data_IF_829670783131
#
_entry.id   IF_829670783131
#
_cell.length_a   1.000
_cell.length_b   1.000
_cell.length_c   1.000
_cell.angle_alpha   90.00
_cell.angle_beta   90.00
_cell.angle_gamma   90.00
#
_symmetry.space_group_name_H-M   'P 1'
#
loop_
_entity.id
_entity.type
_entity.pdbx_description
1 polymer ?
#
# COMPACT_ATOMS: atom_id res chain seq x y z
N UNK A 1 28.83 -30.71 -33.35
CA UNK A 1 27.96 -31.70 -33.06
C UNK A 1 28.66 -32.25 -31.24
N UNK A 2 28.18 -31.82 -29.83
CA UNK A 2 29.11 -31.65 -28.65
C UNK A 2 27.75 -33.25 -28.62
N UNK A 3 28.77 -34.63 -28.68
CA UNK A 3 27.84 -35.46 -28.44
C UNK A 3 27.17 -35.86 -27.14
N UNK A 4 27.05 -37.02 -26.59
CA UNK A 4 25.91 -37.66 -25.57
C UNK A 4 26.33 -36.68 -23.97
N UNK A 5 27.35 -36.07 -23.81
CA UNK A 5 27.72 -35.63 -23.07
C UNK A 5 27.08 -34.35 -22.59
N UNK A 6 26.77 -33.47 -23.67
CA UNK A 6 25.88 -32.80 -23.86
C UNK A 6 23.81 -32.67 -23.37
N UNK A 7 24.12 -34.12 -23.95
CA UNK A 7 22.26 -34.11 -22.93
C UNK A 7 22.83 -34.57 -21.84
N UNK A 8 23.31 -35.20 -21.42
CA UNK A 8 23.44 -35.48 -19.93
C UNK A 8 23.34 -34.14 -19.39
N UNK A 9 24.39 -33.20 -19.06
CA UNK A 9 24.21 -31.92 -18.65
C UNK A 9 22.97 -31.19 -18.75
N UNK A 10 22.78 -31.34 -20.08
CA UNK A 10 21.38 -30.17 -20.45
C UNK A 10 20.29 -31.17 -19.22
N UNK A 11 20.23 -32.29 -18.87
CA UNK A 11 19.35 -33.08 -18.26
C UNK A 11 19.56 -32.89 -16.77
N UNK A 12 20.91 -32.64 -16.36
CA UNK A 12 21.26 -32.30 -15.25
C UNK A 12 20.68 -30.92 -14.62
N UNK A 13 21.17 -29.85 -15.67
CA UNK A 13 20.23 -28.38 -15.43
C UNK A 13 18.82 -28.82 -15.29
N UNK A 14 18.00 -29.29 -15.75
CA UNK A 14 16.35 -29.31 -16.11
C UNK A 14 15.91 -30.09 -15.02
N UNK A 15 17.20 -31.10 -14.31
CA UNK A 15 16.18 -31.82 -12.75
C UNK A 15 16.88 -31.07 -11.39
N UNK A 16 18.22 -30.29 -11.54
CA UNK A 16 18.74 -29.69 -10.77
C UNK A 16 18.32 -28.18 -10.48
N UNK A 17 17.90 -27.64 -11.63
CA UNK A 17 17.80 -25.91 -11.79
C UNK A 17 16.20 -25.65 -10.81
N UNK A 18 14.95 -26.59 -11.18
CA UNK A 18 13.79 -26.47 -10.65
C UNK A 18 14.01 -26.88 -8.96
N UNK A 19 14.61 -27.79 -8.81
CA UNK A 19 14.41 -28.47 -7.45
C UNK A 19 15.27 -27.83 -6.35
N UNK A 20 16.58 -27.01 -7.06
CA UNK A 20 17.40 -26.15 -6.26
C UNK A 20 16.19 -24.49 -6.01
N UNK A 21 16.26 -24.23 -7.00
CA UNK A 21 14.98 -22.99 -6.89
C UNK A 21 13.81 -23.21 -5.86
N UNK A 22 13.10 -24.23 -6.03
CA UNK A 22 12.48 -24.66 -4.88
C UNK A 22 12.59 -25.12 -3.49
N UNK A 23 13.73 -25.28 -3.54
CA UNK A 23 14.35 -25.45 -1.78
C UNK A 23 15.28 -23.88 -1.39
N UNK A 24 15.56 -23.66 -2.14
CA UNK A 24 15.89 -21.92 -2.00
C UNK A 24 14.41 -21.00 -1.52
N UNK A 25 13.63 -21.18 -2.43
CA UNK A 25 12.27 -20.10 -2.62
C UNK A 25 11.21 -20.81 -1.78
N UNK A 26 11.46 -22.25 -1.58
CA UNK A 26 10.02 -23.03 -0.93
C UNK A 26 10.57 -22.88 0.39
N UNK A 27 11.84 -22.10 1.49
CA UNK A 27 11.67 -21.73 2.50
C UNK A 27 10.73 -20.99 2.95
N UNK A 28 10.02 -21.40 3.83
CA UNK A 28 9.40 -20.63 5.09
C UNK A 28 9.64 -19.13 5.66
N UNK A 29 11.09 -19.30 5.64
CA UNK A 29 11.59 -17.93 6.33
C UNK A 29 12.28 -17.08 5.43
N UNK A 30 12.50 -17.67 4.50
CA UNK A 30 12.83 -16.33 3.08
C UNK A 30 11.18 -15.60 1.96
N UNK A 31 10.00 -16.92 2.16
CA UNK A 31 8.91 -16.12 2.33
C UNK A 31 8.53 -14.77 3.29
N UNK A 32 8.36 -15.03 4.32
CA UNK A 32 8.52 -14.52 5.79
C UNK A 32 9.03 -13.31 5.09
N UNK A 33 10.71 -12.63 5.02
CA UNK A 33 11.37 -11.74 5.37
C UNK A 33 11.51 -11.27 3.29
N UNK A 34 11.14 -11.72 2.27
CA UNK A 34 10.70 -11.12 1.26
C UNK A 34 9.17 -10.66 0.54
N UNK A 35 8.67 -11.41 0.57
CA UNK A 35 7.34 -11.54 0.15
C UNK A 35 6.27 -10.56 1.32
N UNK A 36 6.25 -10.93 2.87
CA UNK A 36 5.75 -10.27 3.39
C UNK A 36 5.78 -8.65 3.26
N UNK A 37 6.52 -8.43 3.74
CA UNK A 37 6.89 -7.04 3.96
C UNK A 37 6.46 -6.31 2.78
N UNK A 38 6.62 -6.77 1.48
CA UNK A 38 5.97 -6.18 0.55
C UNK A 38 4.71 -6.09 0.09
N UNK A 39 4.07 -7.08 0.98
CA UNK A 39 2.58 -6.74 0.57
C UNK A 39 2.18 -5.23 1.23
N UNK A 40 2.39 -5.23 2.42
CA UNK A 40 2.83 -3.70 3.29
C UNK A 40 3.12 -2.74 2.76
N UNK A 41 3.78 -2.48 1.47
CA UNK A 41 4.05 -1.34 0.71
C UNK A 41 2.69 -1.33 -0.82
N UNK A 42 2.31 -2.71 -1.37
CA UNK A 42 1.08 -2.63 -2.50
C UNK A 42 -0.12 -2.51 -1.41
N UNK A 43 -0.16 -2.91 -0.47
CA UNK A 43 -1.49 -3.37 -0.14
C UNK A 43 -1.65 -1.66 1.04
N UNK A 44 -2.53 -0.66 1.07
CA UNK A 44 -2.79 0.01 2.55
C UNK A 44 -2.84 -0.87 4.03
N UNK A 45 -2.03 -0.59 4.65
CA UNK A 45 -2.40 -1.10 6.05
C UNK A 45 -3.48 -1.30 6.34
N UNK A 46 -3.30 -2.64 7.05
CA UNK A 46 -4.94 -3.50 7.58
C UNK A 46 -5.82 -2.30 8.33
N UNK A 47 -5.20 -1.36 8.69
CA UNK A 47 -5.74 -0.64 9.78
C UNK A 47 -6.81 0.45 8.97
N UNK A 48 -6.51 0.68 7.64
CA UNK A 48 -6.83 1.47 6.45
C UNK A 48 -7.81 0.78 5.32
N UNK A 49 -8.12 -0.11 5.70
CA UNK A 49 -8.86 -1.72 5.10
C UNK A 49 -10.25 -1.65 6.62
N UNK A 50 -11.20 -1.41 5.86
CA UNK A 50 -12.47 -1.78 6.79
C UNK A 50 -12.75 -3.17 6.29
N UNK A 51 -12.69 -4.22 7.34
CA UNK A 51 -12.68 -5.22 7.52
C UNK A 51 -14.05 -5.84 7.62
N UNK A 52 -14.77 -5.15 8.23
CA UNK A 52 -16.11 -5.37 8.65
C UNK A 52 -16.85 -4.75 8.07
N UNK A 53 -18.17 -5.33 7.27
CA UNK A 53 -18.52 -4.37 6.32
C UNK A 53 -20.08 -5.10 7.05
N UNK A 54 -20.86 -3.68 7.38
CA UNK A 54 -22.09 -3.87 8.08
C UNK A 54 -22.72 -4.65 6.87
N UNK A 55 -23.55 -6.48 6.83
CA UNK A 55 -24.04 -6.98 6.27
C UNK A 55 -25.70 -6.66 6.20
N UNK A 56 -26.21 -6.03 7.41
CA UNK A 56 -27.41 -5.46 7.38
C UNK A 56 -27.66 -3.89 7.15
N UNK A 57 -28.97 -4.00 6.76
CA UNK A 57 -29.86 -2.59 6.21
C UNK A 57 -29.26 -1.32 7.03
N UNK A 58 -29.99 -1.76 8.44
CA UNK A 58 -30.33 -0.99 9.52
C UNK A 58 -28.57 -0.30 9.70
N UNK A 59 -27.08 -1.57 9.93
CA UNK A 59 -26.00 -1.21 10.20
C UNK A 59 -25.43 -0.16 8.69
N UNK A 60 -25.86 -0.15 7.83
CA UNK A 60 -25.26 0.19 6.71
C UNK A 60 -25.32 1.61 6.42
N UNK A 61 -27.01 1.93 7.07
CA UNK A 61 -27.34 3.96 7.04
C UNK A 61 -26.90 4.17 7.93
N UNK A 62 -26.67 3.55 9.20
CA UNK A 62 -25.83 4.15 10.56
C UNK A 62 -24.26 4.36 10.01
N UNK A 63 -23.82 3.21 9.26
CA UNK A 63 -22.55 3.78 9.10
C UNK A 63 -22.34 4.89 7.31
N UNK A 64 -23.08 4.87 6.78
CA UNK A 64 -23.01 6.07 5.84
C UNK A 64 -23.67 7.19 6.48
N UNK A 65 -24.14 8.11 7.66
CA UNK A 65 -24.69 8.80 8.35
C UNK A 65 -23.15 8.95 9.40
N UNK A 66 -22.34 8.23 10.12
CA UNK A 66 -21.28 8.61 10.26
C UNK A 66 -20.51 8.95 9.56
N UNK A 67 -19.71 8.42 8.71
CA UNK A 67 -19.16 8.87 7.48
C UNK A 67 -19.58 10.23 6.62
N UNK A 68 -20.75 10.40 6.67
CA UNK A 68 -21.25 11.81 5.93
C UNK A 68 -21.03 12.84 6.62
N UNK A 69 -21.02 12.79 8.19
CA UNK A 69 -20.80 13.78 9.52
C UNK A 69 -19.34 13.87 9.31
N UNK A 70 -18.17 12.41 9.05
CA UNK A 70 -16.65 13.13 9.11
C UNK A 70 -16.53 13.77 7.49
N UNK A 71 -17.31 13.59 6.56
CA UNK A 71 -16.90 14.42 5.56
C UNK A 71 -17.21 15.73 5.87
N UNK A 72 -18.42 15.94 6.39
CA UNK A 72 -18.75 17.32 6.68
C UNK A 72 -18.05 18.10 7.41
N UNK A 73 -17.07 17.42 8.66
CA UNK A 73 -16.36 18.09 9.62
C UNK A 73 -15.16 18.29 8.97
N UNK A 74 -14.48 17.09 8.44
CA UNK A 74 -13.09 17.27 7.31
C UNK A 74 -13.53 18.83 6.46
N UNK A 75 -14.47 18.81 6.00
CA UNK A 75 -14.62 19.79 4.80
C UNK A 75 -14.26 21.50 5.85
N UNK A 76 -14.79 21.54 6.79
CA UNK A 76 -15.38 22.41 7.47
C UNK A 76 -13.75 23.30 8.22
N UNK A 77 -13.04 21.56 8.12
CA UNK A 77 -11.13 22.15 8.86
C UNK A 77 -10.85 22.73 7.51
N UNK A 78 -10.98 21.87 6.50
CA UNK A 78 -10.22 22.27 4.96
C UNK A 78 -10.59 23.88 4.77
N UNK A 79 -11.76 24.67 4.80
CA UNK A 79 -12.36 26.00 4.33
C UNK A 79 -11.70 26.65 5.22
N UNK A 80 -11.44 26.25 6.99
CA UNK A 80 -11.40 27.15 7.88
C UNK A 80 -9.22 27.35 7.73
N UNK A 81 -8.86 26.35 7.49
CA UNK A 81 -7.25 26.41 6.82
C UNK A 81 -6.94 27.03 5.88
N UNK A 82 -7.91 27.17 4.36
CA UNK A 82 -8.26 27.63 3.36
C UNK A 82 -8.48 29.34 3.60
N UNK A 83 -9.15 29.85 4.23
CA UNK A 83 -9.08 30.99 4.85
C UNK A 83 -7.99 31.85 5.48
N UNK A 84 -7.64 31.04 6.68
CA UNK A 84 -6.73 31.42 7.31
C UNK A 84 -4.89 31.58 6.39
N UNK A 85 -4.82 31.24 5.41
CA UNK A 85 -3.87 31.82 4.66
C UNK A 85 -4.11 32.62 3.37
N UNK A 86 -5.02 33.22 3.44
CA UNK A 86 -5.42 34.75 2.75
C UNK A 86 -5.16 35.51 3.37
N UNK A 87 -4.74 35.85 4.52
CA UNK A 87 -4.92 37.02 5.65
C UNK A 87 -3.07 37.16 6.20
N UNK A 88 -2.09 37.03 5.01
CA UNK A 88 -1.57 38.05 4.96
C UNK A 88 -0.82 39.02 4.33
N UNK A 89 -1.55 40.21 4.69
CA UNK A 89 -1.22 41.52 3.87
C UNK A 89 0.08 41.77 3.68
N UNK A 90 0.43 42.23 3.08
CA UNK A 90 2.07 42.51 2.50
C UNK A 90 1.87 44.16 2.70
N UNK A 91 2.23 44.74 3.64
CA UNK A 91 2.05 45.84 4.34
C UNK A 91 3.32 46.04 5.00
N UNK A 92 4.56 45.94 4.66
CA UNK A 92 5.55 46.53 5.23
C UNK A 92 6.62 47.58 4.31
N UNK A 93 6.45 48.04 3.30
CA UNK A 93 6.76 48.85 2.51
C UNK A 93 6.70 50.48 2.46
N UNK A 94 6.56 51.17 3.23
CA UNK A 94 6.12 52.50 2.81
C UNK A 94 6.50 53.00 4.40
N UNK A 95 7.77 53.41 4.50
CA UNK A 95 8.32 54.62 5.72
C UNK A 95 9.88 54.16 5.54
N UNK A 96 10.85 54.70 5.34
CA UNK A 96 11.30 55.49 5.04
C UNK A 96 12.15 55.77 3.85
N UNK A 97 11.86 57.13 3.41
CA UNK A 97 13.21 58.35 2.90
C UNK A 97 12.15 59.42 2.44
#
# INVERSE_FOLDING_TARGET
MAGPNLEVFKFAVYVFFPVLVFLHYGDPEWYNTNVIPYKERIFPSEQKTTRTLPTNHLSVREELERIKAQKVARRAEKDQAAGSNVEEPAMSTERLV
#
